data_IF_305131597417
#
_entry.id   IF_305131597417
#
_cell.length_a   1.000
_cell.length_b   1.000
_cell.length_c   1.000
_cell.angle_alpha   90.00
_cell.angle_beta   90.00
_cell.angle_gamma   90.00
#
_symmetry.space_group_name_H-M   'P 1'
#
loop_
_entity.id
_entity.type
_entity.pdbx_description
1 polymer ?
#
# COMPACT_ATOMS: atom_id res chain seq x y z
N UNK A 1 -5.87 23.39 -4.59
CA UNK A 1 -4.69 22.93 -4.44
C UNK A 1 -4.61 21.72 -5.18
N UNK A 2 -4.99 21.08 -5.78
CA UNK A 2 -3.87 20.29 -7.01
C UNK A 2 -5.08 20.88 -8.41
N UNK A 3 -5.88 21.38 -8.57
CA UNK A 3 -6.19 22.41 -10.04
C UNK A 3 -5.82 23.37 -10.03
N UNK A 4 -5.12 23.85 -9.33
CA UNK A 4 -4.35 25.30 -9.22
C UNK A 4 -2.88 25.15 -9.03
N UNK A 5 -2.50 23.74 -9.16
CA UNK A 5 -1.11 23.36 -9.69
C UNK A 5 -0.15 23.96 -8.42
N UNK A 6 -0.37 24.25 -7.00
CA UNK A 6 0.37 24.72 -6.10
C UNK A 6 0.92 23.62 -5.53
N UNK A 7 0.27 22.34 -4.67
CA UNK A 7 0.68 21.11 -3.99
C UNK A 7 -0.03 19.77 -4.37
N UNK A 8 0.49 18.94 -4.22
CA UNK A 8 -0.59 17.51 -4.46
C UNK A 8 -0.58 17.27 -6.13
N UNK A 9 -0.94 16.12 -6.39
CA UNK A 9 -1.36 15.00 -7.79
C UNK A 9 -2.50 14.55 -7.56
N UNK A 10 -3.39 14.31 -8.29
CA UNK A 10 -4.29 13.04 -8.30
C UNK A 10 -4.19 11.76 -7.83
N UNK A 11 -2.51 10.95 -7.48
CA UNK A 11 -2.34 9.98 -6.85
C UNK A 11 -2.33 10.46 -5.68
N UNK A 12 -2.10 11.36 -4.87
CA UNK A 12 -2.32 11.81 -3.45
C UNK A 12 -3.71 11.65 -2.97
N UNK A 13 -4.36 12.43 -4.01
CA UNK A 13 -6.03 12.02 -3.54
C UNK A 13 -6.30 11.00 -2.96
N UNK A 14 -6.40 10.25 -5.11
CA UNK A 14 -6.38 8.93 -4.82
C UNK A 14 -5.67 7.95 -3.22
N UNK A 15 -4.89 8.29 -2.83
CA UNK A 15 -3.86 7.35 -1.71
C UNK A 15 -5.12 7.82 -0.53
N UNK A 16 -5.59 9.01 -0.37
CA UNK A 16 -6.23 9.35 0.42
C UNK A 16 -8.00 9.35 1.08
N UNK A 17 -8.46 9.07 -0.32
CA UNK A 17 -9.86 9.01 -0.42
C UNK A 17 -10.42 6.69 -0.78
N UNK A 18 -9.32 6.05 -1.74
CA UNK A 18 -9.66 5.55 -2.31
C UNK A 18 -8.92 4.05 -1.95
N UNK A 19 -7.44 3.84 -1.78
CA UNK A 19 -6.68 3.16 -2.12
C UNK A 19 -5.11 3.58 -2.20
N UNK A 20 -4.02 3.43 -0.81
CA UNK A 20 -2.81 3.75 -0.74
C UNK A 20 -2.04 3.08 -2.37
N UNK A 21 -2.40 1.37 -2.77
CA UNK A 21 -2.18 1.06 -3.66
C UNK A 21 -1.05 0.01 -3.41
N UNK A 22 -0.31 -0.58 -4.35
CA UNK A 22 1.13 -1.35 -4.45
C UNK A 22 2.39 -0.40 -3.93
N UNK A 23 2.83 -0.84 -2.55
CA UNK A 23 3.93 -0.49 -2.09
C UNK A 23 5.41 -1.31 -2.70
N UNK A 24 6.34 -0.31 -3.85
CA UNK A 24 7.90 -1.30 -3.92
C UNK A 24 8.64 -1.05 -3.21
N UNK A 25 9.65 -2.01 -3.49
CA UNK A 25 10.93 -1.96 -2.58
C UNK A 25 11.71 -2.02 -4.16
N UNK A 26 13.21 -1.11 -4.29
CA UNK A 26 13.64 -1.33 -5.29
C UNK A 26 13.36 -1.64 -6.58
N UNK A 27 11.78 -1.03 -6.77
CA UNK A 27 11.19 -1.06 -8.28
C UNK A 27 10.12 -2.60 -8.34
N UNK A 28 10.52 -3.70 -7.11
CA UNK A 28 9.79 -4.72 -7.30
C UNK A 28 8.71 -4.55 -6.13
N UNK A 29 7.94 -5.87 -6.31
CA UNK A 29 6.59 -6.04 -5.26
C UNK A 29 7.55 -6.49 -4.07
N UNK A 30 7.13 -6.80 -2.85
CA UNK A 30 7.77 -6.83 -1.52
C UNK A 30 8.67 -7.78 -1.60
N UNK A 31 9.66 -8.33 -1.08
CA UNK A 31 10.34 -9.73 -1.21
C UNK A 31 10.18 -10.60 -0.16
N UNK A 32 10.37 -11.67 -0.65
CA UNK A 32 10.38 -12.63 0.56
C UNK A 32 11.53 -12.49 1.85
N UNK A 33 11.39 -11.45 2.85
CA UNK A 33 12.20 -11.52 4.00
C UNK A 33 12.21 -12.58 4.94
N UNK A 34 11.49 -13.36 4.85
CA UNK A 34 11.37 -14.83 5.63
C UNK A 34 11.37 -15.94 4.85
N UNK A 35 11.67 -17.13 5.87
CA UNK A 35 11.43 -18.73 5.02
C UNK A 35 10.21 -18.92 3.85
N UNK A 36 10.44 -18.20 2.71
CA UNK A 36 9.58 -17.91 1.32
C UNK A 36 7.98 -17.51 1.22
N UNK A 37 8.29 -16.38 2.70
CA UNK A 37 7.02 -15.18 2.78
C UNK A 37 7.39 -13.97 3.27
N UNK A 38 6.42 -13.22 3.14
CA UNK A 38 7.15 -11.71 3.29
C UNK A 38 7.14 -11.22 4.69
N UNK A 39 5.67 -11.97 5.37
CA UNK A 39 5.59 -11.81 6.70
C UNK A 39 5.09 -12.88 7.46
N UNK A 40 5.46 -13.57 8.80
CA UNK A 40 5.29 -14.61 9.46
C UNK A 40 3.61 -15.09 9.34
N UNK A 41 2.67 -14.19 9.62
CA UNK A 41 1.40 -14.46 8.90
C UNK A 41 0.50 -14.72 7.80
N UNK A 42 1.92 -14.49 6.52
CA UNK A 42 1.45 -15.51 5.40
C UNK A 42 1.85 -16.48 5.13
N UNK A 43 1.32 -17.68 4.38
CA UNK A 43 1.33 -18.69 4.09
C UNK A 43 2.70 -19.07 3.22
N UNK A 44 3.04 -19.87 2.81
CA UNK A 44 4.59 -19.55 1.95
C UNK A 44 3.72 -19.56 0.89
N UNK A 45 5.03 -18.99 -0.05
CA UNK A 45 5.11 -18.55 -1.34
C UNK A 45 3.93 -18.08 -2.05
N UNK A 46 3.02 -17.41 -1.00
CA UNK A 46 2.23 -16.46 -0.85
C UNK A 46 2.43 -14.75 -2.18
N UNK A 47 2.06 -15.07 -3.23
CA UNK A 47 2.06 -14.51 -3.88
C UNK A 47 1.01 -12.94 -4.39
N UNK A 48 -0.07 -13.06 -3.66
CA UNK A 48 -1.03 -12.33 -3.21
C UNK A 48 -0.89 -11.17 -3.34
N UNK A 49 -1.72 -9.93 -3.52
CA UNK A 49 -1.47 -8.54 -3.79
C UNK A 49 -1.14 -8.28 -2.13
N UNK A 50 -1.68 -8.42 -0.79
CA UNK A 50 -1.84 -8.22 0.19
C UNK A 50 -0.29 -8.86 0.92
N UNK A 51 -0.01 -10.32 0.39
CA UNK A 51 1.23 -10.71 0.99
C UNK A 51 2.16 -10.08 0.24
N UNK A 52 2.24 -9.49 -0.87
CA UNK A 52 3.26 -8.34 -1.23
C UNK A 52 3.10 -7.20 -1.62
N UNK A 53 2.50 -6.43 -0.51
CA UNK A 53 2.48 -4.97 -0.52
C UNK A 53 1.53 -4.41 -0.66
N UNK A 54 0.44 -5.02 -1.43
CA UNK A 54 -0.64 -4.13 -1.87
C UNK A 54 -1.46 -3.85 -0.81
N UNK A 55 -1.75 -2.11 -0.74
CA UNK A 55 -2.66 -1.57 0.19
C UNK A 55 -4.08 -1.18 -0.34
N UNK A 56 -5.08 -1.58 0.07
CA UNK A 56 -6.50 -1.69 -0.85
C UNK A 56 -7.19 -0.75 0.06
N UNK A 57 -6.85 -0.35 1.66
CA UNK A 57 -7.23 0.77 2.29
C UNK A 57 -6.55 2.22 1.48
N UNK A 58 -7.33 3.41 2.15
CA UNK A 58 -7.07 4.57 2.08
C UNK A 58 -6.42 5.08 3.79
N UNK A 59 -5.94 6.05 2.95
CA UNK A 59 -5.36 7.28 4.53
C UNK A 59 -6.62 7.52 4.89
N UNK A 60 -7.53 7.72 4.98
CA UNK A 60 -8.69 8.40 5.69
C UNK A 60 -9.41 6.66 6.53
N UNK A 61 -9.40 5.48 5.69
CA UNK A 61 -9.81 4.30 6.32
C UNK A 61 -8.76 4.19 7.78
N UNK A 62 -7.74 4.37 7.29
CA UNK A 62 -6.59 3.95 8.57
C UNK A 62 -6.97 4.46 9.77
N UNK A 63 -7.17 5.72 9.67
CA UNK A 63 -7.61 7.19 10.97
C UNK A 63 -8.98 6.66 11.75
N UNK A 64 -9.72 6.14 10.83
CA UNK A 64 -10.92 5.96 11.38
C UNK A 64 -10.76 4.57 12.74
N UNK A 65 -9.20 3.79 12.29
CA UNK A 65 -9.39 2.51 13.18
C UNK A 65 -8.60 2.91 14.47
N UNK A 66 -8.08 3.82 13.95
CA UNK A 66 -6.92 4.37 15.20
C UNK A 66 -7.44 5.84 16.53
N UNK A 67 -8.51 6.04 16.16
CA UNK A 67 -9.45 7.10 16.94
C UNK A 67 -10.31 5.65 17.50
#
# INVERSE_FOLDING_TARGET
MVISGAKGSLINMSQIIACVGQQNVEGKRIPFGFKQRTLPHFIKDDYGPEAKGFVENSFLKYQTKSE
#
